data_IF_757083263380
#
_entry.id   IF_757083263380
#
_cell.length_a   1.000
_cell.length_b   1.000
_cell.length_c   1.000
_cell.angle_alpha   90.00
_cell.angle_beta   90.00
_cell.angle_gamma   90.00
#
_symmetry.space_group_name_H-M   'P 1'
#
loop_
_entity.id
_entity.type
_entity.pdbx_description
1 polymer ?
#
# COMPACT_ATOMS: atom_id res chain seq x y z
N UNK A 1 19.30 -30.18 16.79
CA UNK A 1 19.24 -29.66 18.15
C UNK A 1 19.11 -27.69 18.05
N UNK A 2 17.83 -27.48 18.18
CA UNK A 2 17.41 -25.94 18.05
C UNK A 2 18.21 -25.25 19.20
N UNK A 3 19.10 -24.32 19.32
CA UNK A 3 18.90 -23.94 20.52
C UNK A 3 18.30 -22.37 20.97
N UNK A 4 17.21 -22.31 21.31
CA UNK A 4 16.13 -21.52 21.88
C UNK A 4 17.12 -20.80 22.47
N UNK A 5 17.28 -19.37 22.00
CA UNK A 5 17.54 -18.38 22.78
C UNK A 5 17.21 -17.93 24.20
N UNK A 6 18.42 -17.86 25.35
CA UNK A 6 17.93 -17.24 26.47
C UNK A 6 17.49 -16.37 26.56
N UNK A 7 16.28 -16.08 26.29
CA UNK A 7 15.37 -14.90 26.87
C UNK A 7 15.49 -14.22 28.28
N UNK A 8 16.08 -13.08 28.51
CA UNK A 8 16.32 -12.63 29.84
C UNK A 8 15.18 -12.83 30.42
N UNK A 9 15.26 -12.67 32.09
CA UNK A 9 14.06 -13.46 32.90
C UNK A 9 12.75 -12.72 32.85
N UNK A 10 12.25 -13.19 31.98
CA UNK A 10 10.93 -12.98 31.02
C UNK A 10 9.88 -12.22 32.31
N UNK A 11 9.36 -12.80 32.84
CA UNK A 11 8.36 -12.44 33.55
C UNK A 11 8.68 -10.67 33.96
N UNK A 12 10.20 -10.48 34.47
CA UNK A 12 10.28 -9.20 35.45
C UNK A 12 10.47 -8.29 34.68
N UNK A 13 11.12 -8.81 32.62
CA UNK A 13 11.02 -7.49 32.03
C UNK A 13 9.56 -7.41 31.13
N UNK A 14 8.88 -7.86 31.17
CA UNK A 14 7.79 -8.17 30.51
C UNK A 14 6.54 -7.09 31.29
N UNK A 15 7.01 -7.18 32.63
CA UNK A 15 6.52 -6.34 33.84
C UNK A 15 6.44 -5.46 33.57
N UNK A 16 7.74 -5.18 33.41
CA UNK A 16 7.75 -3.52 33.54
C UNK A 16 7.98 -2.97 32.06
N UNK A 17 8.07 -3.18 31.40
CA UNK A 17 7.78 -2.71 29.68
C UNK A 17 5.83 -2.43 30.10
N UNK A 18 4.97 -3.26 30.08
CA UNK A 18 3.46 -3.36 30.42
C UNK A 18 3.09 -2.27 31.55
N UNK A 19 4.16 -1.84 32.22
CA UNK A 19 3.35 -0.99 33.39
C UNK A 19 4.04 0.35 32.73
N UNK A 20 5.26 0.36 31.74
CA UNK A 20 5.25 2.03 30.65
C UNK A 20 4.59 2.35 29.57
N UNK A 21 4.03 0.90 29.24
CA UNK A 21 3.08 1.43 28.29
C UNK A 21 1.69 2.18 29.10
N UNK A 22 1.48 1.19 30.21
CA UNK A 22 0.20 1.52 30.89
C UNK A 22 0.44 3.04 31.78
N UNK A 23 1.35 3.53 32.34
CA UNK A 23 1.58 4.57 32.38
C UNK A 23 1.61 5.87 31.57
N UNK A 24 1.38 5.63 30.10
CA UNK A 24 0.97 6.49 28.83
C UNK A 24 -0.24 7.04 29.29
N UNK A 25 -0.18 8.37 28.27
CA UNK A 25 -1.98 9.22 28.37
C UNK A 25 -2.35 8.05 27.85
N UNK A 26 -3.85 8.04 28.30
CA UNK A 26 -4.74 7.45 27.70
C UNK A 26 -5.86 8.21 27.69
N UNK A 27 -6.34 9.58 26.88
CA UNK A 27 -7.67 10.44 27.68
C UNK A 27 -8.98 9.40 27.01
N UNK A 28 -9.71 9.65 27.64
CA UNK A 28 -11.30 9.72 27.78
C UNK A 28 -11.54 10.14 26.38
N UNK A 29 -13.14 9.82 26.00
CA UNK A 29 -13.49 10.44 24.80
C UNK A 29 -12.95 10.88 23.48
N UNK A 30 -12.32 9.33 23.32
CA UNK A 30 -11.14 9.24 22.05
C UNK A 30 -11.48 8.28 21.26
N UNK A 31 -11.34 8.26 20.42
CA UNK A 31 -11.49 7.14 19.13
C UNK A 31 -10.22 6.58 19.27
N UNK A 32 -10.11 5.38 19.50
CA UNK A 32 -8.39 4.68 19.39
C UNK A 32 -9.08 3.67 17.78
N UNK A 33 -7.94 3.54 16.93
CA UNK A 33 -8.10 3.15 15.56
C UNK A 33 -6.79 2.67 15.88
N UNK A 34 -7.19 0.88 16.10
CA UNK A 34 -6.38 0.06 16.49
C UNK A 34 -6.24 -0.88 15.10
N UNK A 35 -4.80 -0.62 15.25
CA UNK A 35 -4.59 -2.24 13.79
C UNK A 35 -4.22 -3.69 14.63
N UNK A 36 -5.01 -4.35 13.69
CA UNK A 36 -5.13 -5.58 14.18
C UNK A 36 -3.86 -6.88 13.24
N UNK A 37 -3.81 -8.34 13.70
CA UNK A 37 -2.61 -9.27 12.86
C UNK A 37 -3.25 -9.17 11.91
N UNK A 38 -2.44 -9.57 10.59
CA UNK A 38 -2.69 -10.01 9.32
C UNK A 38 -2.79 -11.38 9.22
N UNK A 39 -2.46 -12.32 10.07
CA UNK A 39 -2.34 -13.73 10.05
C UNK A 39 -1.76 -14.29 10.96
N UNK A 40 -0.82 -13.46 12.01
CA UNK A 40 -0.39 -14.20 13.00
C UNK A 40 -0.75 -13.68 14.24
N UNK A 41 -0.93 -14.05 15.62
CA UNK A 41 -1.45 -13.37 16.00
C UNK A 41 -0.18 -12.68 17.22
N UNK A 42 1.19 -12.81 16.94
CA UNK A 42 2.08 -12.48 17.33
C UNK A 42 2.32 -11.12 16.62
N UNK A 43 1.87 -10.74 16.10
CA UNK A 43 1.90 -9.44 15.35
C UNK A 43 0.95 -7.93 16.08
N UNK A 44 0.43 -8.29 17.31
CA UNK A 44 -0.70 -7.52 17.62
C UNK A 44 0.63 -6.67 18.94
N UNK A 45 0.67 -5.77 18.62
CA UNK A 45 1.45 -4.52 19.96
C UNK A 45 1.18 -4.89 21.21
N UNK A 46 1.79 -4.71 21.52
CA UNK A 46 1.77 -4.54 23.29
C UNK A 46 0.74 -3.46 23.75
N UNK A 47 0.64 -2.32 23.13
CA UNK A 47 0.24 -1.23 22.64
C UNK A 47 -1.23 -1.21 22.67
N UNK A 48 -1.12 -2.39 21.31
CA UNK A 48 -2.90 -2.21 20.61
C UNK A 48 -3.35 -3.25 21.70
N UNK A 49 -2.59 -4.42 22.56
CA UNK A 49 -3.44 -4.77 23.36
C UNK A 49 -3.90 -3.93 24.38
N UNK A 50 -2.92 -3.21 25.08
CA UNK A 50 -3.76 -2.35 25.87
C UNK A 50 -4.64 -1.35 25.82
N UNK A 51 -4.74 -1.22 24.42
CA UNK A 51 -5.66 -0.30 23.86
C UNK A 51 -6.95 -1.07 23.90
N UNK A 52 -6.96 -2.04 23.18
CA UNK A 52 -8.17 -2.51 23.72
C UNK A 52 -8.85 -3.28 24.33
N UNK A 53 -7.84 -3.94 25.92
CA UNK A 53 -8.69 -3.89 27.02
C UNK A 53 -9.00 -2.75 27.89
N UNK A 54 -8.56 -1.41 27.33
CA UNK A 54 -8.79 -0.03 27.78
C UNK A 54 -10.27 0.25 27.57
N UNK A 55 -10.60 0.03 26.26
CA UNK A 55 -11.45 0.86 25.70
C UNK A 55 -12.54 0.21 26.15
N UNK A 56 -13.96 0.85 26.87
CA UNK A 56 -15.45 0.56 26.87
C UNK A 56 -15.67 0.43 26.14
N UNK A 57 -15.77 -0.10 24.74
CA UNK A 57 -16.21 -0.71 23.76
C UNK A 57 -15.11 -0.84 22.26
N UNK A 58 -15.45 -2.24 21.30
CA UNK A 58 -14.10 -1.76 20.46
C UNK A 58 -15.45 -2.38 19.34
N UNK A 59 -15.95 -1.25 18.77
CA UNK A 59 -16.24 -1.57 16.97
C UNK A 59 -15.79 -2.14 16.20
N UNK A 60 -16.38 -3.19 15.75
CA UNK A 60 -15.74 -4.11 14.66
C UNK A 60 -16.46 -4.32 13.42
N UNK A 61 -15.58 -4.62 12.33
CA UNK A 61 -16.19 -4.81 11.00
C UNK A 61 -16.83 -5.81 11.09
N UNK A 62 -16.24 -7.37 11.59
CA UNK A 62 -16.89 -8.34 11.90
C UNK A 62 -16.88 -8.72 13.37
N UNK A 63 -17.69 -8.81 13.91
CA UNK A 63 -17.69 -8.98 15.83
C UNK A 63 -16.87 -10.84 15.98
N UNK A 64 -17.50 -11.72 14.67
CA UNK A 64 -17.68 -12.87 15.20
C UNK A 64 -15.79 -12.96 14.54
N UNK A 65 -15.46 -12.33 13.71
CA UNK A 65 -13.83 -12.81 13.08
C UNK A 65 -12.96 -12.28 14.01
N UNK A 66 -13.42 -11.12 14.61
CA UNK A 66 -12.77 -10.16 16.24
C UNK A 66 -12.36 -10.98 17.18
N UNK A 67 -13.59 -11.77 17.57
CA UNK A 67 -13.71 -12.38 18.88
C UNK A 67 -13.04 -13.61 19.39
N UNK A 68 -12.11 -14.06 18.59
CA UNK A 68 -11.26 -15.42 18.44
C UNK A 68 -9.79 -14.19 18.86
N UNK A 69 -9.45 -13.24 18.02
CA UNK A 69 -8.30 -12.62 18.11
C UNK A 69 -8.23 -12.41 19.42
N UNK A 70 -9.46 -11.42 20.09
CA UNK A 70 -9.36 -10.85 21.51
C UNK A 70 -9.84 -11.95 22.70
N UNK A 71 -10.14 -12.88 22.06
CA UNK A 71 -10.05 -14.36 23.53
C UNK A 71 -8.11 -15.06 23.68
N UNK A 72 -7.75 -14.52 22.63
CA UNK A 72 -6.31 -15.79 22.15
C UNK A 72 -5.59 -14.24 23.46
N UNK A 73 -5.94 -13.32 23.08
CA UNK A 73 -5.05 -11.60 23.87
C UNK A 73 -5.86 -11.93 25.58
N UNK A 74 -6.65 -12.43 25.69
CA UNK A 74 -7.48 -12.05 27.31
C UNK A 74 -8.25 -10.75 27.18
N UNK A 75 -8.48 -10.50 26.23
CA UNK A 75 -9.57 -9.23 26.32
C UNK A 75 -10.71 -9.28 26.06
N UNK A 76 -11.37 -8.89 27.23
CA UNK A 76 -13.08 -9.05 27.29
C UNK A 76 -14.00 -7.92 27.19
N UNK A 77 -13.54 -7.05 26.58
CA UNK A 77 -13.75 -5.89 26.14
C UNK A 77 -15.26 -6.17 24.94
N UNK A 78 -16.18 -5.56 25.65
CA UNK A 78 -17.67 -5.77 24.68
C UNK A 78 -17.41 -5.03 22.87
N UNK A 79 -17.91 -6.00 21.88
CA UNK A 79 -18.19 -5.28 21.00
C UNK A 79 -19.49 -4.95 20.21
N UNK A 80 -19.41 -3.66 19.25
CA UNK A 80 -20.30 -3.26 18.49
C UNK A 80 -19.80 -3.53 16.84
N UNK A 81 -20.74 -4.10 16.18
CA UNK A 81 -20.83 -3.89 14.85
C UNK A 81 -20.52 -2.88 13.81
N UNK A 82 -19.60 -2.51 13.39
CA UNK A 82 -19.36 -1.65 12.09
C UNK A 82 -19.13 -1.83 11.10
N UNK A 83 -19.60 -2.06 10.01
CA UNK A 83 -19.03 -2.67 8.72
C UNK A 83 -19.25 -1.56 7.55
N UNK A 84 -18.82 -1.83 6.44
CA UNK A 84 -19.29 -0.73 5.70
C UNK A 84 -21.08 -0.42 5.18
N UNK A 85 -21.85 -1.35 5.24
CA UNK A 85 -22.93 -1.22 5.16
C UNK A 85 -23.61 -0.46 6.34
N UNK A 86 -23.48 -0.16 7.50
CA UNK A 86 -23.65 0.24 8.47
C UNK A 86 -22.97 1.69 8.88
N UNK A 87 -21.98 1.66 8.08
CA UNK A 87 -21.15 2.33 9.04
C UNK A 87 -21.30 3.81 9.49
N UNK A 88 -22.61 4.78 8.66
CA UNK A 88 -22.83 6.08 8.66
C UNK A 88 -23.81 5.81 10.18
N UNK A 89 -24.55 4.85 10.45
CA UNK A 89 -25.21 4.71 11.95
C UNK A 89 -24.30 4.20 12.87
N UNK A 90 -22.88 3.67 12.78
CA UNK A 90 -22.10 3.05 13.44
C UNK A 90 -21.18 4.19 14.02
N UNK A 91 -21.29 5.03 13.44
CA UNK A 91 -20.31 6.57 13.33
C UNK A 91 -21.08 7.29 14.22
N UNK A 92 -22.29 7.27 13.96
CA UNK A 92 -23.38 8.14 15.03
C UNK A 92 -23.46 7.62 16.03
N UNK A 93 -23.09 6.11 16.43
CA UNK A 93 -23.47 5.48 17.83
C UNK A 93 -21.73 5.51 18.30
N UNK A 94 -21.00 5.33 17.54
CA UNK A 94 -19.57 6.06 18.07
C UNK A 94 -19.21 7.22 19.06
N UNK A 95 -19.86 8.32 17.93
CA UNK A 95 -19.98 9.61 18.54
C UNK A 95 -20.93 9.90 19.83
N UNK A 96 -21.63 9.53 19.81
CA UNK A 96 -22.69 9.39 21.03
C UNK A 96 -21.90 8.88 21.75
N UNK A 97 -21.63 7.83 22.25
CA UNK A 97 -20.35 7.07 23.26
C UNK A 97 -19.47 7.74 23.76
N UNK A 98 -18.77 8.39 22.60
CA UNK A 98 -17.76 9.49 22.75
C UNK A 98 -18.02 10.54 23.92
N UNK A 99 -19.24 11.28 23.06
CA UNK A 99 -19.51 12.34 23.86
C UNK A 99 -20.15 12.20 25.81
N UNK A 100 -20.25 10.63 25.96
CA UNK A 100 -20.57 10.36 27.74
C UNK A 100 -18.78 9.81 28.13
N UNK A 101 -17.93 10.32 27.52
CA UNK A 101 -16.66 10.23 28.31
C UNK A 101 -15.95 8.85 27.66
N UNK A 102 -16.58 7.79 27.06
CA UNK A 102 -16.22 6.85 26.98
C UNK A 102 -14.61 6.71 25.68
N UNK A 103 -14.25 5.58 25.58
CA UNK A 103 -13.51 5.38 24.89
C UNK A 103 -13.75 4.16 24.20
N UNK A 104 -13.49 4.66 22.71
CA UNK A 104 -13.59 3.74 21.85
C UNK A 104 -12.40 2.61 20.82
N UNK A 105 -12.94 2.25 21.24
CA UNK A 105 -11.56 1.01 19.72
C UNK A 105 -12.13 0.47 18.58
N UNK A 106 -11.16 0.87 17.48
CA UNK A 106 -12.15 0.79 16.15
C UNK A 106 -11.09 -0.53 15.66
N UNK A 107 -11.58 -1.43 14.87
CA UNK A 107 -10.72 -2.57 14.31
C UNK A 107 -11.45 -2.86 12.92
N UNK A 108 -10.50 -3.30 12.33
CA UNK A 108 -11.05 -4.02 11.10
C UNK A 108 -10.48 -5.77 11.09
N UNK A 109 -11.05 -6.87 10.30
CA UNK A 109 -10.67 -8.41 10.81
C UNK A 109 -9.52 -8.36 10.28
N UNK A 110 -8.23 -7.96 9.98
CA UNK A 110 -6.86 -7.79 9.74
C UNK A 110 -6.33 -6.11 9.17
N UNK A 111 -5.10 -6.26 9.81
CA UNK A 111 -4.44 -5.23 9.27
C UNK A 111 -4.89 -3.51 9.89
N UNK A 112 -4.38 -2.27 9.07
CA UNK A 112 -4.79 -1.00 9.70
C UNK A 112 -6.04 -0.69 9.12
N UNK A 113 -7.37 -0.15 9.77
CA UNK A 113 -8.51 0.36 9.57
C UNK A 113 -8.59 1.41 9.27
N UNK A 114 -9.70 1.94 8.41
CA UNK A 114 -9.86 3.41 7.92
C UNK A 114 -9.01 3.21 6.28
N UNK A 115 -7.99 2.73 5.97
CA UNK A 115 -7.19 2.83 5.02
C UNK A 115 -8.03 2.09 3.81
N UNK A 116 -7.65 0.88 4.02
CA UNK A 116 -8.74 0.01 2.64
C UNK A 116 -10.36 -0.66 2.97
N UNK A 117 -10.13 -0.57 4.23
CA UNK A 117 -11.41 -1.41 5.23
C UNK A 117 -12.47 -0.06 5.45
N UNK A 118 -13.33 -0.56 5.74
CA UNK A 118 -14.57 0.42 6.40
C UNK A 118 -13.63 1.19 7.80
N UNK A 119 -14.18 2.45 8.31
CA UNK A 119 -13.68 2.87 9.01
C UNK A 119 -13.29 4.71 8.86
N UNK A 120 -12.90 4.97 7.84
CA UNK A 120 -12.87 6.55 7.18
C UNK A 120 -13.93 7.21 7.77
N UNK A 121 -14.77 6.90 7.53
CA UNK A 121 -16.34 7.47 7.67
C UNK A 121 -16.16 7.92 9.25
N UNK A 122 -16.03 6.84 10.07
CA UNK A 122 -16.12 7.07 11.38
C UNK A 122 -15.33 7.91 11.93
N UNK A 123 -13.59 7.90 11.64
CA UNK A 123 -13.04 8.26 12.06
C UNK A 123 -13.17 9.95 11.67
N UNK A 124 -13.49 10.42 10.24
CA UNK A 124 -14.34 11.49 9.84
C UNK A 124 -15.20 12.31 10.83
N UNK A 125 -16.22 11.12 10.99
CA UNK A 125 -17.21 11.75 11.77
C UNK A 125 -16.72 12.46 13.70
N UNK A 126 -16.02 11.10 14.19
CA UNK A 126 -15.43 11.62 15.26
C UNK A 126 -14.32 12.94 15.45
N UNK A 127 -14.12 13.27 14.44
CA UNK A 127 -12.83 14.36 13.70
C UNK A 127 -13.71 15.75 13.91
N UNK A 128 -14.93 15.46 13.12
CA UNK A 128 -15.83 16.92 13.23
C UNK A 128 -16.80 16.99 14.10
N UNK A 129 -17.09 15.85 15.06
CA UNK A 129 -17.98 16.01 15.87
C UNK A 129 -16.72 16.50 17.19
N UNK A 130 -15.42 16.74 16.97
CA UNK A 130 -14.79 17.48 17.82
C UNK A 130 -13.59 16.47 19.14
N UNK A 131 -13.74 15.48 18.98
CA UNK A 131 -13.33 14.08 19.65
C UNK A 131 -11.81 13.68 19.00
N UNK A 132 -10.92 13.33 19.99
CA UNK A 132 -10.06 13.17 19.61
C UNK A 132 -9.87 11.61 19.12
N UNK A 133 -8.82 11.51 18.16
CA UNK A 133 -8.14 9.95 17.23
C UNK A 133 -6.96 9.77 17.97
N UNK A 134 -7.00 8.94 17.80
CA UNK A 134 -5.55 8.23 18.18
C UNK A 134 -5.22 6.70 17.44
N UNK A 135 -4.30 7.37 16.48
CA UNK A 135 -3.94 5.65 15.92
C UNK A 135 -3.02 4.85 17.04
N UNK A 136 -3.15 3.99 16.64
CA UNK A 136 -2.14 2.85 17.00
C UNK A 136 -1.93 1.80 16.17
N UNK A 137 -0.65 2.09 15.96
CA UNK A 137 0.09 1.54 14.75
C UNK A 137 0.39 -0.05 14.86
N UNK A 138 0.65 -0.85 13.82
CA UNK A 138 0.82 -2.35 14.12
C UNK A 138 0.59 -2.66 12.47
N UNK A 139 0.48 -4.18 12.28
CA UNK A 139 0.53 -4.07 11.03
C UNK A 139 -0.04 -4.25 9.74
N UNK A 140 0.29 -4.01 8.59
CA UNK A 140 0.00 -3.76 7.35
C UNK A 140 0.27 -4.74 6.29
N UNK A 141 -0.62 -4.94 5.86
CA UNK A 141 0.01 -6.11 4.56
C UNK A 141 0.59 -5.24 2.98
N UNK A 142 0.25 -3.91 3.10
CA UNK A 142 0.83 -3.04 2.26
C UNK A 142 2.63 -2.80 2.72
N UNK A 143 2.86 -2.51 3.83
CA UNK A 143 4.24 -2.27 4.89
C UNK A 143 4.77 -3.38 4.37
N UNK A 144 4.25 -4.52 4.93
CA UNK A 144 4.94 -5.66 4.86
C UNK A 144 5.46 -6.45 3.26
N UNK A 145 4.97 -5.88 2.36
CA UNK A 145 5.20 -6.20 1.22
C UNK A 145 5.90 -5.73 0.71
N UNK A 146 6.29 -4.15 1.16
CA UNK A 146 6.94 -3.44 0.43
C UNK A 146 8.43 -3.61 1.63
N UNK A 147 8.93 -3.97 2.22
CA UNK A 147 9.68 -4.33 3.27
C UNK A 147 10.43 -5.96 3.02
N UNK A 148 9.32 -6.63 2.50
CA UNK A 148 10.17 -7.81 1.44
C UNK A 148 10.65 -7.79 0.02
N UNK A 149 9.81 -6.95 -0.65
CA UNK A 149 10.01 -6.86 -1.66
C UNK A 149 11.19 -5.86 -2.58
N UNK A 150 11.78 -4.88 -1.71
CA UNK A 150 12.63 -3.89 -2.12
C UNK A 150 13.10 -3.33 -3.15
N UNK A 151 11.13 -2.76 -3.32
CA UNK A 151 10.72 -1.73 -4.60
C UNK A 151 11.14 -0.72 -4.81
N UNK A 152 11.43 0.54 -3.68
CA UNK A 152 11.61 1.29 -3.56
C UNK A 152 13.23 1.68 -3.34
N UNK A 153 13.64 2.64 -3.43
CA UNK A 153 14.83 2.76 -2.90
C UNK A 153 15.22 4.51 -2.17
N UNK A 154 16.38 4.96 -1.87
CA UNK A 154 16.14 5.92 -1.30
C UNK A 154 15.98 7.20 -1.87
N UNK A 155 16.43 7.33 -3.24
CA UNK A 155 16.22 8.12 -4.54
C UNK A 155 14.57 8.60 -4.74
N UNK A 156 14.15 7.16 -5.32
CA UNK A 156 12.82 7.06 -4.68
C UNK A 156 11.96 6.23 -3.94
N UNK A 157 11.60 6.70 -2.70
CA UNK A 157 10.69 6.16 -1.89
C UNK A 157 9.63 5.71 -2.07
N UNK A 158 8.95 6.44 -2.87
CA UNK A 158 7.47 7.03 -3.27
C UNK A 158 6.94 5.13 -3.38
N UNK A 159 5.71 5.35 -3.11
CA UNK A 159 4.73 3.97 -3.42
C UNK A 159 3.04 4.89 -3.88
N UNK A 160 2.33 4.15 -4.57
CA UNK A 160 1.10 3.98 -4.55
C UNK A 160 0.48 2.81 -4.21
N UNK A 161 -0.40 2.85 -2.93
CA UNK A 161 -1.51 2.02 -2.68
C UNK A 161 -2.64 2.16 -3.57
N UNK A 162 -2.89 1.52 -4.02
CA UNK A 162 -4.04 1.36 -5.14
C UNK A 162 -5.64 0.74 -4.51
N UNK A 163 -5.82 -0.42 -3.58
CA UNK A 163 -6.61 -0.93 -2.70
C UNK A 163 -6.89 -1.97 -3.74
N UNK A 164 -7.81 -2.20 -4.21
CA UNK A 164 -8.58 -3.54 -5.29
C UNK A 164 -8.94 -2.79 -6.18
N UNK A 165 -8.34 -4.00 -7.58
CA UNK A 165 -8.77 -3.40 -8.75
C UNK A 165 -10.38 -4.05 -9.29
N UNK A 166 -11.24 -3.12 -9.56
CA UNK A 166 -12.45 -3.63 -10.36
C UNK A 166 -12.30 -4.56 -11.05
N UNK A 167 -14.01 -5.47 -10.69
CA UNK A 167 -13.76 -6.64 -11.23
C UNK A 167 -14.37 -7.05 -12.11
N UNK A 168 -14.59 -6.50 -12.94
CA UNK A 168 -15.01 -6.72 -14.33
C UNK A 168 -13.58 -6.11 -15.55
N UNK A 169 -13.34 -6.74 -16.54
CA UNK A 169 -11.90 -6.96 -17.13
C UNK A 169 -11.41 -5.51 -17.98
N UNK A 170 -12.81 -5.19 -18.54
CA UNK A 170 -12.32 -3.85 -18.85
C UNK A 170 -12.28 -2.61 -18.25
N UNK A 171 -13.04 -2.69 -16.96
CA UNK A 171 -13.16 -1.84 -15.75
C UNK A 171 -11.25 -1.97 -15.06
N UNK A 172 -10.82 -3.33 -14.84
CA UNK A 172 -9.63 -3.12 -14.45
C UNK A 172 -8.72 -2.71 -15.61
N UNK A 173 -8.42 -3.16 -16.76
CA UNK A 173 -7.26 -2.72 -17.44
C UNK A 173 -7.70 -1.09 -18.11
N UNK A 174 -8.94 -0.39 -17.68
CA UNK A 174 -8.49 0.79 -17.75
C UNK A 174 -8.31 1.65 -16.17
N UNK A 175 -8.41 0.59 -14.86
CA UNK A 175 -7.94 1.39 -13.59
C UNK A 175 -6.14 1.24 -13.82
N UNK A 176 -5.83 -0.07 -14.31
CA UNK A 176 -4.20 -0.74 -14.19
C UNK A 176 -3.30 0.56 -15.39
N UNK A 177 -4.15 0.94 -16.39
CA UNK A 177 -4.05 2.04 -17.31
C UNK A 177 -3.38 3.25 -16.95
N UNK A 178 -3.95 3.91 -16.14
CA UNK A 178 -4.30 4.63 -15.10
C UNK A 178 -3.13 4.49 -13.95
N UNK A 179 -3.02 3.73 -13.20
CA UNK A 179 -2.21 3.70 -12.39
C UNK A 179 -1.25 2.99 -12.46
N UNK A 180 -0.88 2.08 -13.34
CA UNK A 180 0.63 1.52 -13.83
C UNK A 180 1.55 2.60 -14.62
N UNK A 181 0.84 3.79 -15.07
CA UNK A 181 1.28 5.09 -15.74
C UNK A 181 2.39 5.86 -14.93
N UNK A 182 1.60 6.09 -13.38
CA UNK A 182 2.48 6.84 -12.36
C UNK A 182 3.94 6.32 -12.01
N UNK A 183 4.73 6.79 -12.26
CA UNK A 183 6.33 6.95 -12.07
C UNK A 183 6.76 6.42 -10.90
N UNK A 184 6.02 5.43 -10.30
CA UNK A 184 6.36 4.59 -8.93
C UNK A 184 5.68 3.26 -8.88
N UNK A 185 6.21 2.63 -7.89
CA UNK A 185 5.53 1.13 -7.36
C UNK A 185 4.29 1.09 -7.16
N UNK A 186 3.17 -0.15 -7.86
CA UNK A 186 1.93 0.26 -7.51
C UNK A 186 1.75 -0.84 -6.33
N UNK A 187 1.03 -0.92 -5.23
CA UNK A 187 0.79 -1.93 -4.27
C UNK A 187 -0.85 -1.75 -4.69
N UNK A 188 -1.52 -3.10 -5.05
CA UNK A 188 -2.71 -3.71 -4.57
C UNK A 188 -2.78 -4.85 -4.05
N UNK A 189 -3.80 -4.97 -3.74
CA UNK A 189 -4.37 -6.11 -2.94
C UNK A 189 -5.67 -7.54 -4.44
N UNK A 190 -5.36 -8.53 -4.02
CA UNK A 190 -6.41 -9.34 -5.31
C UNK A 190 -6.28 -10.68 -4.34
N UNK A 191 -7.99 -10.98 -5.06
CA UNK A 191 -8.06 -12.15 -4.38
C UNK A 191 -8.02 -13.52 -4.85
N UNK A 192 -8.21 -14.84 -4.32
CA UNK A 192 -7.42 -15.73 -4.94
C UNK A 192 -8.22 -16.04 -6.37
N UNK A 193 -9.43 -15.95 -6.49
CA UNK A 193 -10.55 -16.20 -7.68
C UNK A 193 -9.96 -15.47 -8.66
N UNK A 194 -9.61 -14.43 -8.41
CA UNK A 194 -9.18 -13.26 -9.62
C UNK A 194 -7.64 -12.94 -9.80
N UNK A 195 -6.68 -13.40 -8.73
CA UNK A 195 -5.25 -13.68 -9.38
C UNK A 195 -5.18 -13.85 -10.66
N UNK A 196 -5.11 -14.87 -11.18
CA UNK A 196 -5.23 -15.21 -12.90
C UNK A 196 -5.51 -14.36 -13.49
N UNK A 197 -7.12 -13.90 -13.68
CA UNK A 197 -7.59 -12.72 -14.60
C UNK A 197 -6.59 -11.38 -14.44
N UNK A 198 -6.36 -11.00 -12.96
CA UNK A 198 -5.71 -9.79 -13.01
C UNK A 198 -4.51 -9.89 -13.69
N UNK A 199 -3.08 -10.94 -13.46
CA UNK A 199 -1.76 -11.30 -13.77
C UNK A 199 -2.13 -10.77 -15.52
N UNK A 200 -3.24 -11.75 -15.94
CA UNK A 200 -3.16 -11.43 -17.60
C UNK A 200 -3.42 -10.09 -17.74
N UNK A 201 -4.66 -9.68 -17.36
CA UNK A 201 -4.95 -8.00 -17.61
C UNK A 201 -3.61 -7.07 -17.55
N UNK A 202 -3.00 -7.50 -16.44
CA UNK A 202 -1.44 -7.01 -16.12
C UNK A 202 -0.64 -6.85 -17.34
N UNK A 203 -0.21 -8.01 -17.16
CA UNK A 203 0.62 -8.33 -18.90
C UNK A 203 0.54 -7.53 -19.93
N UNK A 204 -1.18 -7.75 -20.51
CA UNK A 204 -1.98 -6.92 -21.34
C UNK A 204 -1.17 -5.37 -21.32
N UNK A 205 -1.30 -5.16 -20.26
CA UNK A 205 -1.73 -3.31 -19.78
C UNK A 205 0.23 -2.52 -19.59
N UNK A 206 0.51 -3.48 -18.81
CA UNK A 206 2.24 -3.07 -18.69
C UNK A 206 2.77 -4.04 -19.39
N UNK A 207 3.08 -4.60 -20.57
CA UNK A 207 3.93 -5.80 -21.14
C UNK A 207 4.90 -6.55 -20.39
N UNK A 208 5.11 -7.34 -21.11
CA UNK A 208 6.15 -8.46 -20.47
C UNK A 208 7.01 -8.35 -19.96
N UNK A 209 8.24 -7.42 -19.61
CA UNK A 209 9.05 -7.23 -18.96
C UNK A 209 9.23 -6.37 -18.22
N UNK A 210 7.62 -5.91 -17.87
CA UNK A 210 7.31 -5.16 -16.46
C UNK A 210 7.78 -6.41 -14.98
N UNK A 211 7.78 -6.17 -13.92
CA UNK A 211 8.24 -6.90 -13.01
C UNK A 211 7.11 -6.82 -11.78
N UNK A 212 6.62 -7.73 -11.62
CA UNK A 212 5.76 -7.88 -10.53
C UNK A 212 5.82 -8.70 -9.40
N UNK A 213 5.78 -7.83 -8.26
CA UNK A 213 5.85 -8.66 -6.82
C UNK A 213 4.80 -9.51 -7.14
N UNK A 214 4.69 -10.96 -6.23
CA UNK A 214 3.02 -11.57 -5.62
C UNK A 214 3.63 -11.73 -3.88
N UNK A 215 3.66 -10.57 -3.05
CA UNK A 215 3.70 -11.31 -1.82
C UNK A 215 2.24 -11.99 -1.45
N UNK A 216 1.91 -13.14 -0.61
CA UNK A 216 1.46 -14.41 -0.67
C UNK A 216 1.32 -14.80 0.79
N UNK A 217 0.12 -14.84 1.34
CA UNK A 217 -0.15 -14.90 3.00
C UNK A 217 0.60 -14.80 4.24
N UNK A 218 1.30 -13.36 3.84
CA UNK A 218 1.84 -12.57 4.95
C UNK A 218 2.06 -12.88 6.34
N UNK A 219 2.92 -13.00 7.15
CA UNK A 219 2.85 -13.56 8.19
C UNK A 219 2.13 -14.97 8.65
N UNK A 220 1.86 -15.61 7.41
CA UNK A 220 1.20 -17.14 8.22
C UNK A 220 2.08 -18.02 7.44
N UNK A 221 2.20 -19.77 7.72
CA UNK A 221 2.76 -20.29 7.58
C UNK A 221 3.75 -20.73 6.17
N UNK A 222 2.65 -20.33 5.13
CA UNK A 222 2.87 -20.74 3.99
C UNK A 222 3.15 -18.98 2.86
N UNK A 223 3.94 -17.94 4.05
CA UNK A 223 3.82 -17.13 3.62
C UNK A 223 5.08 -16.93 2.40
N UNK A 224 5.09 -16.15 0.89
CA UNK A 224 5.72 -16.31 -0.07
C UNK A 224 5.55 -15.01 -0.63
N UNK A 225 7.54 -14.22 -1.06
CA UNK A 225 7.30 -12.97 -1.55
C UNK A 225 7.70 -13.56 -3.34
N UNK A 226 7.80 -13.60 -4.12
CA UNK A 226 8.27 -13.42 -4.99
C UNK A 226 8.08 -12.76 -6.11
N UNK A 227 9.19 -12.00 -7.07
CA UNK A 227 9.24 -11.07 -7.67
C UNK A 227 9.71 -11.20 -9.38
N UNK A 228 8.87 -11.54 -10.17
CA UNK A 228 8.79 -11.78 -11.78
C UNK A 228 8.58 -11.15 -12.78
N UNK A 229 9.25 -11.33 -14.10
CA UNK A 229 8.34 -10.60 -14.87
C UNK A 229 7.20 -11.05 -15.32
N UNK A 230 5.81 -9.85 -15.60
CA UNK A 230 4.75 -10.57 -16.15
C UNK A 230 4.69 -11.37 -16.52
N UNK A 231 5.68 -11.43 -17.89
CA UNK A 231 5.71 -13.07 -18.99
C UNK A 231 5.33 -14.33 -18.37
N UNK A 232 6.10 -14.09 -16.95
CA UNK A 232 5.82 -15.81 -16.08
C UNK A 232 5.49 -16.03 -15.42
N UNK A 233 4.55 -14.91 -15.29
CA UNK A 233 3.21 -14.62 -13.76
C UNK A 233 2.34 -16.13 -14.46
N UNK A 234 1.97 -16.46 -15.56
CA UNK A 234 0.57 -17.43 -15.50
C UNK A 234 1.88 -18.47 -15.35
N UNK A 235 2.76 -18.92 -16.12
CA UNK A 235 3.56 -19.63 -15.73
C UNK A 235 3.90 -20.31 -14.39
N UNK A 236 4.46 -19.81 -13.53
CA UNK A 236 4.83 -19.76 -11.83
C UNK A 236 3.24 -20.05 -10.90
N UNK A 237 2.54 -19.74 -11.51
CA UNK A 237 0.63 -20.20 -11.22
C UNK A 237 0.81 -21.22 -11.26
N UNK A 238 0.55 -22.05 -12.45
CA UNK A 238 0.55 -23.47 -12.98
C UNK A 238 1.61 -24.32 -12.40
N UNK A 239 2.81 -24.00 -12.09
CA UNK A 239 3.45 -24.96 -11.67
C UNK A 239 3.18 -25.38 -10.15
N UNK A 240 2.38 -24.63 -9.23
CA UNK A 240 1.83 -25.50 -8.17
C UNK A 240 0.55 -24.68 -7.92
N UNK A 241 -0.64 -25.67 -7.68
CA UNK A 241 -1.96 -25.59 -7.35
C UNK A 241 -2.16 -24.63 -6.02
N UNK A 242 -1.14 -24.53 -5.05
CA UNK A 242 -1.83 -23.63 -3.57
C UNK A 242 -1.16 -22.47 -3.88
N UNK A 243 -0.03 -21.77 -5.06
CA UNK A 243 0.17 -19.99 -5.82
C UNK A 243 -1.33 -19.55 -5.88
N UNK A 244 -2.63 -20.26 -6.51
CA UNK A 244 -3.64 -19.77 -6.43
C UNK A 244 -4.53 -19.33 -5.31
N UNK A 245 -3.98 -19.91 -3.88
CA UNK A 245 -4.58 -20.04 -2.89
C UNK A 245 -3.97 -18.94 -1.61
N UNK A 246 -5.27 -18.20 -0.72
CA UNK A 246 -4.96 -17.42 0.44
C UNK A 246 -5.03 -15.86 -0.26
N UNK A 247 -4.27 -14.60 0.46
CA UNK A 247 -4.23 -13.96 0.30
C UNK A 247 -3.06 -13.14 0.06
N UNK A 248 -3.71 -12.33 -1.46
CA UNK A 248 -2.54 -11.41 -1.73
C UNK A 248 -2.20 -10.05 -2.09
N UNK A 249 -1.24 -9.73 -1.96
CA UNK A 249 -0.37 -8.21 -1.98
C UNK A 249 -0.22 -8.19 -3.36
N UNK A 250 -0.05 -7.34 -4.49
CA UNK A 250 0.37 -7.77 -5.85
C UNK A 250 1.20 -5.91 -5.65
N UNK A 251 2.20 -5.79 -6.32
CA UNK A 251 3.15 -5.03 -6.59
C UNK A 251 3.79 -4.77 -7.68
N UNK A 252 3.39 -4.32 -9.09
CA UNK A 252 3.40 -3.48 -10.07
C UNK A 252 4.70 -2.42 -9.66
N UNK A 253 5.82 -3.29 -10.21
CA UNK A 253 6.90 -2.22 -9.84
C UNK A 253 7.16 -1.03 -10.98
N UNK A 254 7.64 0.05 -10.61
CA UNK A 254 7.64 0.91 -11.92
C UNK A 254 8.23 0.79 -13.30
N UNK A 255 7.90 1.99 -14.35
CA UNK A 255 8.30 1.56 -15.64
C UNK A 255 9.82 1.25 -15.47
N UNK A 256 10.94 0.79 -16.39
CA UNK A 256 11.70 1.04 -16.62
C UNK A 256 11.75 2.37 -16.96
N UNK A 257 12.68 3.26 -16.63
CA UNK A 257 12.76 4.64 -17.70
C UNK A 257 13.29 4.15 -19.38
N UNK A 258 12.47 4.06 -20.19
CA UNK A 258 12.87 4.19 -21.07
C UNK A 258 14.38 5.01 -21.25
N UNK A 259 15.34 4.39 -21.69
CA UNK A 259 16.01 4.44 -22.02
C UNK A 259 16.32 5.21 -23.52
N UNK A 260 15.88 6.19 -23.38
CA UNK A 260 15.56 7.44 -24.34
C UNK A 260 16.88 7.68 -24.12
N UNK A 261 18.06 7.13 -24.23
CA UNK A 261 19.12 8.03 -24.54
C UNK A 261 19.39 8.39 -25.82
N UNK A 262 18.70 8.25 -26.70
CA UNK A 262 18.41 8.80 -28.12
C UNK A 262 17.30 9.68 -28.10
N UNK A 263 16.38 9.40 -27.53
CA UNK A 263 15.16 10.10 -28.05
C UNK A 263 14.63 11.48 -26.92
N UNK A 264 14.95 12.41 -28.38
CA UNK A 264 14.42 13.79 -27.21
C UNK A 264 13.11 14.01 -26.74
N UNK A 265 12.43 14.31 -25.86
CA UNK A 265 11.10 14.28 -25.47
C UNK A 265 10.36 14.86 -26.23
N UNK A 266 9.05 14.93 -26.88
CA UNK A 266 8.15 15.43 -27.71
C UNK A 266 8.50 16.70 -27.78
N UNK A 267 8.11 18.06 -26.27
CA UNK A 267 8.69 18.96 -26.14
C UNK A 267 9.82 19.63 -26.76
N UNK A 268 10.69 18.87 -26.56
CA UNK A 268 12.36 19.20 -26.97
C UNK A 268 12.19 19.38 -28.23
N UNK A 269 11.82 18.16 -28.80
CA UNK A 269 11.65 18.32 -30.36
C UNK A 269 10.88 19.24 -31.16
N UNK A 270 9.59 20.03 -30.42
CA UNK A 270 8.82 21.33 -31.07
C UNK A 270 9.71 22.09 -30.74
N UNK A 271 10.45 22.21 -29.59
CA UNK A 271 11.41 24.03 -29.24
C UNK A 271 12.58 23.30 -30.69
N UNK A 272 13.20 22.19 -30.70
CA UNK A 272 14.62 22.28 -31.78
C UNK A 272 13.60 22.60 -33.87
N UNK A 273 12.71 22.45 -33.41
CA UNK A 273 11.88 22.32 -35.01
C UNK A 273 11.49 23.64 -35.29
N UNK A 274 11.23 24.60 -34.16
CA UNK A 274 10.79 25.98 -34.02
C UNK A 274 11.82 26.53 -34.20
N UNK A 275 13.09 26.44 -33.60
CA UNK A 275 14.35 27.33 -33.19
C UNK A 275 14.42 27.22 -35.43
N UNK A 276 14.57 25.84 -35.78
CA UNK A 276 15.47 25.88 -36.76
C UNK A 276 14.67 26.66 -38.02
N UNK A 277 12.83 26.94 -37.36
CA UNK A 277 12.62 28.25 -38.55
C UNK A 277 13.38 29.42 -38.70
N UNK A 278 14.14 29.75 -38.01
CA UNK A 278 14.54 31.04 -37.94
C UNK A 278 16.07 31.26 -37.65
N UNK A 279 16.98 30.07 -37.01
CA UNK A 279 18.07 30.18 -36.45
C UNK A 279 18.69 29.12 -37.40
N UNK A 280 20.38 29.22 -37.62
CA UNK A 280 21.63 28.21 -38.17
C UNK A 280 20.93 27.30 -37.14
N UNK A 281 21.13 26.02 -37.56
CA UNK A 281 21.51 24.82 -36.57
C UNK A 281 22.42 24.61 -35.36
N UNK A 282 23.79 25.19 -35.48
CA UNK A 282 24.33 25.48 -34.57
C UNK A 282 23.96 26.00 -33.66
N UNK A 283 23.05 27.32 -34.40
CA UNK A 283 22.61 28.14 -32.80
C UNK A 283 21.62 27.68 -32.19
N UNK A 284 20.81 26.99 -33.10
CA UNK A 284 19.43 26.15 -32.48
C UNK A 284 20.03 24.95 -31.49
N UNK A 285 21.04 24.19 -31.71
CA UNK A 285 21.51 23.13 -31.02
C UNK A 285 21.50 23.98 -29.58
N UNK A 286 22.37 25.04 -29.17
CA UNK A 286 22.42 25.66 -28.59
C UNK A 286 21.84 26.33 -27.94
N UNK A 287 20.62 27.00 -27.99
CA UNK A 287 19.63 27.14 -27.33
C UNK A 287 18.74 26.64 -27.04
N UNK A 288 18.24 25.34 -27.95
CA UNK A 288 17.99 23.72 -27.19
C UNK A 288 18.55 23.78 -25.99
N UNK A 289 19.92 23.21 -26.29
CA UNK A 289 20.80 22.66 -25.21
C UNK A 289 20.91 23.57 -23.67
N UNK A 290 20.45 24.25 -24.18
CA UNK A 290 20.21 25.32 -22.67
C UNK A 290 18.97 25.77 -21.89
N UNK A 291 18.21 25.51 -22.50
CA UNK A 291 16.78 25.37 -22.26
C UNK A 291 16.27 23.87 -22.07
N UNK A 292 16.90 22.67 -22.32
CA UNK A 292 16.15 21.32 -22.28
C UNK A 292 17.15 20.90 -21.17
N UNK A 293 18.59 21.25 -21.02
CA UNK A 293 19.57 20.99 -20.24
C UNK A 293 20.32 19.43 -21.11
N UNK A 294 20.02 19.35 -22.47
CA UNK A 294 20.21 18.17 -23.22
C UNK A 294 21.44 18.28 -23.44
N UNK A 295 22.59 17.07 -23.79
CA UNK A 295 23.79 17.09 -24.57
C UNK A 295 23.72 18.47 -26.12
N UNK A 296 24.46 19.33 -26.03
CA UNK A 296 24.43 19.84 -27.33
C UNK A 296 24.96 19.43 -28.57
N UNK A 297 25.74 18.19 -28.63
CA UNK A 297 26.16 17.25 -29.82
C UNK A 297 25.06 16.84 -29.93
N UNK A 298 24.21 15.76 -29.29
CA UNK A 298 23.11 15.13 -29.69
C UNK A 298 21.99 16.02 -30.30
N UNK A 299 22.11 17.23 -29.71
CA UNK A 299 20.85 18.33 -30.59
C UNK A 299 21.16 18.70 -32.03
N UNK A 300 22.29 19.12 -32.47
CA UNK A 300 23.17 19.36 -33.22
C UNK A 300 22.85 18.22 -34.14
N UNK A 301 23.51 17.27 -33.91
CA UNK A 301 23.03 16.21 -34.92
C UNK A 301 21.68 15.85 -35.11
N UNK A 302 20.75 15.95 -34.72
CA UNK A 302 19.05 15.74 -34.20
C UNK A 302 18.86 16.77 -35.71
N UNK A 303 19.52 17.99 -35.00
CA UNK A 303 19.18 19.14 -35.76
C UNK A 303 19.43 19.06 -37.38
N UNK A 304 20.53 18.87 -37.23
CA UNK A 304 21.29 18.03 -39.19
C UNK A 304 20.62 16.94 -39.51
N UNK A 305 20.00 16.52 -39.13
CA UNK A 305 19.29 15.51 -39.60
C UNK A 305 17.64 15.95 -40.45
N UNK A 306 17.49 16.94 -39.79
CA UNK A 306 16.12 17.72 -40.11
C UNK A 306 15.97 18.58 -41.24
N UNK A 307 17.54 19.07 -41.51
CA UNK A 307 17.43 20.09 -42.43
C UNK A 307 17.71 19.35 -43.45
N UNK A 308 17.56 17.89 -44.22
CA UNK A 308 18.00 17.12 -44.88
C UNK A 308 16.71 15.85 -45.54
N UNK A 309 15.46 16.66 -44.16
CA UNK A 309 14.08 16.30 -44.27
C UNK A 309 13.38 17.24 -45.16
N UNK A 310 13.87 18.45 -44.97
CA UNK A 310 13.03 19.49 -46.32
C UNK A 310 13.95 20.12 -46.95
N UNK A 311 14.56 19.27 -48.13
CA UNK A 311 15.36 19.12 -49.32
C UNK A 311 14.56 18.22 -50.31
#
# INVERSE_FOLDING_TARGET
MSETPDFPDTPTTWKRLTERVDAQHWPTSTLYVVATPIGNLGDLSLRAWQTLARCDVIAAEDTRASRPLLDAWGVSTPLIAAHRHNEAEAAQAIVERLSRGERVALVSDAGAPAVSDPGARIVRAAREAGYGVVAIPGASAVIAALMACGVTTDENPAFVFAGFAPPKAAARQKWLQRWCAVPAPIVMFESPHRLAASMRDMLAVCGPLRKLTVARELTKRFEQVVTMPLAEAAGWLDQDAHRSQGEFVLIVHQADEAQNDDALDPSSSVLLDALLETLSVRDAARVAAKVTGLPRDTLYALALARQKTDE
#
